data_IF_930781440907
#
_entry.id   IF_930781440907
#
_cell.length_a   1.000
_cell.length_b   1.000
_cell.length_c   1.000
_cell.angle_alpha   90.00
_cell.angle_beta   90.00
_cell.angle_gamma   90.00
#
_symmetry.space_group_name_H-M   'P 1'
#
loop_
_entity.id
_entity.type
_entity.pdbx_description
1 polymer ?
#
# COMPACT_ATOMS: atom_id res chain seq x y z
N UNK A 1 9.51 -28.18 -73.40
CA UNK A 1 7.64 -28.54 -72.90
C UNK A 1 7.45 -26.96 -72.43
N UNK A 2 6.55 -26.40 -72.76
CA UNK A 2 5.72 -26.95 -73.13
C UNK A 2 3.98 -27.02 -72.33
N UNK A 3 3.09 -26.71 -71.62
CA UNK A 3 2.55 -25.45 -72.29
C UNK A 3 1.05 -25.04 -71.75
N UNK A 4 0.59 -23.79 -71.42
CA UNK A 4 -1.16 -23.62 -70.80
C UNK A 4 -0.82 -22.16 -71.02
N UNK A 5 -1.53 -21.19 -71.92
CA UNK A 5 -2.65 -21.35 -71.82
C UNK A 5 -3.58 -20.61 -70.58
N UNK A 6 -3.96 -19.11 -70.67
CA UNK A 6 -4.90 -18.28 -70.81
C UNK A 6 -5.74 -18.24 -69.80
N UNK A 7 -7.00 -17.45 -69.85
CA UNK A 7 -7.57 -16.77 -70.79
C UNK A 7 -8.15 -15.35 -70.73
N UNK A 8 -8.58 -14.31 -71.84
CA UNK A 8 -9.63 -13.25 -72.00
C UNK A 8 -10.85 -13.10 -70.95
N UNK A 9 -11.81 -12.09 -70.96
CA UNK A 9 -11.94 -10.96 -71.92
C UNK A 9 -12.32 -9.97 -71.73
N UNK A 10 -13.01 -8.51 -72.04
CA UNK A 10 -12.37 -8.44 -73.35
C UNK A 10 -11.82 -6.21 -73.34
N UNK A 11 -12.17 -5.77 -74.24
CA UNK A 11 -12.24 -4.58 -74.46
C UNK A 11 -13.51 -3.26 -74.70
N UNK A 12 -13.27 -2.09 -74.46
CA UNK A 12 -13.35 -1.63 -76.14
C UNK A 12 -12.98 -0.19 -76.43
N UNK A 13 -12.41 0.56 -77.44
CA UNK A 13 -12.73 0.79 -78.76
C UNK A 13 -11.84 2.82 -78.49
N UNK A 14 -10.81 3.11 -79.03
CA UNK A 14 -10.45 3.42 -80.80
C UNK A 14 -11.83 3.95 -81.04
N UNK A 15 -11.40 4.63 -82.73
CA UNK A 15 -9.79 4.58 -83.28
C UNK A 15 -9.25 5.92 -83.05
N UNK A 16 -8.29 6.65 -83.80
CA UNK A 16 -8.02 6.90 -85.31
C UNK A 16 -6.69 7.68 -85.32
N UNK A 17 -5.45 7.67 -85.79
CA UNK A 17 -5.53 6.94 -87.38
C UNK A 17 -3.80 7.70 -87.69
N UNK A 18 -3.28 6.43 -89.24
CA UNK A 18 -2.55 6.54 -90.52
C UNK A 18 -1.52 7.72 -90.13
N UNK A 19 0.05 7.93 -90.08
CA UNK A 19 0.52 7.58 -91.28
C UNK A 19 1.16 8.74 -92.15
N UNK A 20 2.82 8.80 -92.65
CA UNK A 20 3.66 8.07 -92.83
C UNK A 20 4.76 8.85 -94.09
N UNK A 21 6.25 8.52 -93.79
CA UNK A 21 7.14 8.48 -94.85
C UNK A 21 7.98 10.09 -95.24
N UNK A 22 8.85 10.05 -94.85
CA UNK A 22 10.22 10.46 -96.02
C UNK A 22 9.91 11.72 -96.75
N UNK A 23 11.61 12.47 -96.32
CA UNK A 23 12.26 13.05 -96.99
C UNK A 23 12.41 13.12 -98.50
N UNK A 24 13.02 13.83 -99.36
CA UNK A 24 13.87 14.47 -99.41
C UNK A 24 13.64 16.30 -100.38
N UNK A 25 15.27 17.33 -99.75
CA UNK A 25 15.54 18.07 -100.63
C UNK A 25 15.35 19.08 -101.46
N UNK A 26 16.26 19.94 -101.84
CA UNK A 26 16.71 20.90 -102.67
C UNK A 26 16.50 22.83 -102.26
N UNK A 27 16.78 23.53 -101.99
CA UNK A 27 17.27 24.61 -102.58
C UNK A 27 17.14 25.04 -103.88
N UNK A 28 16.66 26.03 -103.89
CA UNK A 28 17.16 27.54 -104.57
C UNK A 28 15.71 28.38 -104.38
N UNK A 29 16.06 30.10 -104.37
CA UNK A 29 15.90 31.08 -104.97
C UNK A 29 14.72 31.81 -104.76
N UNK A 30 14.37 32.99 -105.14
CA UNK A 30 15.07 34.30 -105.50
C UNK A 30 13.96 35.25 -105.60
N UNK A 31 13.86 36.63 -104.78
CA UNK A 31 13.84 37.66 -105.25
C UNK A 31 14.30 39.18 -104.50
N UNK A 32 15.23 39.77 -104.59
CA UNK A 32 15.41 41.32 -104.53
C UNK A 32 14.72 42.41 -105.50
N UNK A 33 14.38 43.49 -105.38
CA UNK A 33 14.67 44.87 -106.15
C UNK A 33 14.46 46.15 -105.20
N UNK A 34 15.01 47.04 -105.12
CA UNK A 34 16.11 47.10 -105.86
C UNK A 34 17.31 48.45 -105.90
N UNK A 35 18.39 48.64 -106.29
CA UNK A 35 18.84 50.10 -106.39
C UNK A 35 18.90 51.31 -106.25
N UNK A 36 19.83 52.13 -106.28
CA UNK A 36 21.09 52.68 -107.20
C UNK A 36 21.68 53.60 -106.54
N UNK A 37 23.21 53.98 -106.87
CA UNK A 37 24.38 52.83 -107.51
C UNK A 37 25.02 53.83 -107.64
N UNK A 38 26.68 54.00 -107.54
CA UNK A 38 27.92 54.86 -107.90
C UNK A 38 28.99 54.23 -107.37
N UNK A 39 30.24 54.59 -108.22
CA UNK A 39 31.71 53.50 -108.15
C UNK A 39 32.77 53.95 -107.59
N UNK A 40 34.06 53.63 -107.58
CA UNK A 40 35.41 53.94 -107.67
C UNK A 40 36.13 54.09 -106.60
N UNK A 41 37.55 53.90 -106.77
CA UNK A 41 38.22 54.42 -105.50
C UNK A 41 39.41 52.92 -104.99
N UNK A 42 39.89 52.00 -105.59
CA UNK A 42 40.40 51.10 -105.14
C UNK A 42 42.20 51.64 -104.63
N UNK A 43 42.24 52.40 -102.93
CA UNK A 43 43.60 52.72 -103.02
C UNK A 43 44.28 52.20 -101.70
N UNK A 44 46.09 51.60 -101.80
CA UNK A 44 46.13 50.45 -101.16
C UNK A 44 47.19 50.19 -100.21
N UNK A 45 46.74 51.39 -99.16
CA UNK A 45 47.40 51.38 -97.70
C UNK A 45 48.26 50.38 -97.19
N UNK A 46 49.54 50.04 -96.96
CA UNK A 46 50.74 49.41 -96.63
C UNK A 46 50.75 49.02 -95.10
N UNK A 47 50.02 50.55 -94.38
CA UNK A 47 49.99 50.30 -92.94
C UNK A 47 49.16 49.46 -92.66
N UNK A 48 48.13 49.32 -93.71
CA UNK A 48 46.76 48.04 -93.22
C UNK A 48 47.09 46.81 -92.57
N UNK A 49 48.47 46.17 -92.80
CA UNK A 49 48.53 44.75 -92.36
C UNK A 49 48.84 44.64 -90.90
N UNK A 50 49.62 45.61 -90.37
CA UNK A 50 49.81 45.99 -89.18
C UNK A 50 48.93 45.83 -87.74
N UNK A 51 47.67 47.07 -88.58
CA UNK A 51 46.77 46.91 -87.92
C UNK A 51 45.64 46.04 -87.44
N UNK A 52 45.52 45.61 -89.19
CA UNK A 52 44.80 43.64 -89.03
C UNK A 52 45.21 42.69 -88.19
N UNK A 53 46.63 42.24 -87.97
CA UNK A 53 47.06 41.52 -87.58
C UNK A 53 47.15 42.16 -85.99
N UNK A 54 46.72 43.15 -85.19
CA UNK A 54 46.72 43.90 -84.01
C UNK A 54 45.18 43.36 -83.53
N UNK A 55 44.35 44.04 -84.41
CA UNK A 55 42.65 43.54 -84.49
C UNK A 55 42.13 42.17 -84.35
N UNK A 56 43.25 41.60 -84.96
CA UNK A 56 43.24 40.08 -84.89
C UNK A 56 43.31 39.59 -83.56
N UNK A 57 44.46 39.65 -83.02
CA UNK A 57 45.24 39.11 -81.68
C UNK A 57 44.34 40.13 -80.63
N UNK A 58 43.75 41.44 -80.53
CA UNK A 58 43.22 41.29 -79.54
C UNK A 58 41.21 40.97 -79.90
N UNK A 59 41.03 40.21 -80.67
CA UNK A 59 39.78 39.69 -81.18
C UNK A 59 40.11 37.83 -80.44
N UNK A 60 41.32 37.20 -80.66
CA UNK A 60 42.06 36.64 -80.19
C UNK A 60 42.10 36.41 -78.31
N UNK A 61 42.52 37.35 -77.78
CA UNK A 61 43.02 37.54 -76.38
C UNK A 61 41.40 37.93 -75.97
N UNK A 62 40.65 38.48 -76.46
CA UNK A 62 39.32 38.68 -76.09
C UNK A 62 38.54 37.23 -76.16
N UNK A 63 38.78 36.90 -76.87
CA UNK A 63 37.98 35.12 -77.20
C UNK A 63 39.01 34.08 -75.76
N UNK A 64 39.73 34.39 -76.10
CA UNK A 64 41.04 33.69 -74.83
C UNK A 64 40.08 33.96 -73.36
N UNK A 65 40.23 34.93 -73.22
CA UNK A 65 39.07 36.26 -72.00
C UNK A 65 38.00 35.54 -71.54
N UNK A 66 37.23 35.61 -72.68
CA UNK A 66 36.19 34.82 -72.76
C UNK A 66 35.80 33.25 -72.15
N UNK A 67 37.18 32.77 -72.50
CA UNK A 67 37.13 31.17 -72.40
C UNK A 67 37.72 30.87 -71.26
N UNK A 68 38.86 31.65 -70.46
CA UNK A 68 39.11 31.62 -69.30
C UNK A 68 38.07 32.13 -68.45
N UNK A 69 37.14 33.22 -68.65
CA UNK A 69 36.31 34.10 -67.44
C UNK A 69 34.88 32.46 -67.92
N UNK A 70 34.78 31.53 -68.56
CA UNK A 70 33.36 30.84 -69.08
C UNK A 70 34.12 29.54 -68.23
N UNK A 71 35.57 29.16 -68.66
CA UNK A 71 35.52 27.95 -67.63
C UNK A 71 36.13 28.42 -65.90
N UNK A 72 35.97 29.76 -65.81
CA UNK A 72 35.86 30.03 -64.54
C UNK A 72 34.61 30.46 -63.94
N UNK A 73 33.67 30.45 -64.57
CA UNK A 73 32.31 30.82 -64.18
C UNK A 73 31.60 29.03 -64.28
N UNK A 74 32.06 28.19 -65.01
CA UNK A 74 31.58 26.84 -65.14
C UNK A 74 32.38 26.24 -64.14
N UNK A 75 33.87 26.69 -63.10
CA UNK A 75 34.31 26.10 -62.26
C UNK A 75 33.90 26.47 -60.55
N UNK A 76 33.14 27.88 -60.65
CA UNK A 76 32.33 28.42 -59.89
C UNK A 76 31.07 27.36 -59.60
N UNK A 77 30.43 27.13 -60.99
CA UNK A 77 29.52 26.73 -61.00
C UNK A 77 29.50 24.77 -60.75
N UNK A 78 30.24 24.66 -61.25
CA UNK A 78 30.66 22.56 -60.59
C UNK A 78 31.20 22.35 -59.48
N UNK A 79 31.55 23.34 -58.15
CA UNK A 79 32.49 23.31 -57.14
C UNK A 79 31.29 23.85 -56.21
N UNK A 80 30.73 23.11 -55.22
CA UNK A 80 30.64 23.70 -53.16
C UNK A 80 31.69 23.92 -53.12
N UNK A 81 31.66 24.89 -52.11
CA UNK A 81 32.79 24.64 -50.80
C UNK A 81 32.35 23.91 -49.72
N UNK A 82 32.77 22.79 -48.82
CA UNK A 82 32.34 22.16 -47.86
C UNK A 82 32.12 23.07 -46.37
N UNK A 83 31.44 23.02 -45.70
CA UNK A 83 31.60 23.59 -44.25
C UNK A 83 32.58 22.24 -43.84
N UNK A 84 32.25 22.67 -42.47
CA UNK A 84 32.30 21.87 -41.03
C UNK A 84 31.40 21.37 -40.59
N UNK A 85 30.98 20.27 -40.86
CA UNK A 85 29.84 19.17 -40.00
C UNK A 85 29.92 18.18 -39.12
N UNK A 86 31.24 18.05 -38.64
CA UNK A 86 31.61 17.54 -37.52
C UNK A 86 30.76 18.43 -36.47
N UNK A 87 30.46 17.89 -34.87
CA UNK A 87 29.71 18.39 -34.09
C UNK A 87 27.79 18.83 -34.93
N UNK A 88 27.58 18.57 -36.04
CA UNK A 88 26.32 19.19 -36.48
C UNK A 88 25.40 17.54 -36.26
N UNK A 89 24.07 18.38 -36.34
CA UNK A 89 23.06 16.82 -36.47
C UNK A 89 22.89 16.87 -38.03
N UNK A 90 22.89 15.23 -38.02
CA UNK A 90 22.59 15.03 -39.52
C UNK A 90 21.62 15.02 -40.43
N UNK A 91 20.56 15.81 -39.83
CA UNK A 91 19.85 16.80 -40.31
C UNK A 91 19.83 17.79 -40.95
N UNK A 92 20.61 18.91 -40.54
CA UNK A 92 21.05 19.72 -40.99
C UNK A 92 21.97 19.80 -42.16
N UNK A 93 22.90 18.51 -42.27
CA UNK A 93 23.77 18.43 -42.69
C UNK A 93 23.23 17.80 -44.26
N UNK A 94 22.07 16.83 -44.54
CA UNK A 94 21.15 16.24 -45.71
C UNK A 94 20.48 18.18 -45.91
N UNK A 95 19.93 19.36 -45.39
CA UNK A 95 19.37 20.22 -46.03
C UNK A 95 20.48 20.84 -46.76
N UNK A 96 21.45 20.72 -46.08
CA UNK A 96 22.83 21.54 -46.74
C UNK A 96 23.20 21.10 -47.87
N UNK A 97 23.07 19.57 -48.02
CA UNK A 97 23.50 18.59 -49.12
C UNK A 97 22.71 18.76 -50.12
N UNK A 98 21.48 19.36 -50.25
CA UNK A 98 20.48 18.83 -50.88
C UNK A 98 20.09 20.59 -51.36
N UNK A 99 20.41 21.42 -50.51
CA UNK A 99 20.94 22.41 -51.35
C UNK A 99 21.91 22.97 -52.31
N UNK A 100 22.83 21.85 -51.91
CA UNK A 100 24.30 22.37 -52.60
C UNK A 100 24.43 20.94 -54.09
N UNK A 101 23.31 20.37 -54.55
CA UNK A 101 23.57 19.39 -55.17
C UNK A 101 24.24 17.79 -54.73
N UNK A 102 24.06 17.55 -53.96
CA UNK A 102 25.28 16.64 -53.27
C UNK A 102 24.17 15.48 -52.43
N UNK A 103 24.84 14.36 -52.61
CA UNK A 103 24.61 12.93 -52.01
C UNK A 103 25.15 13.01 -50.33
N UNK A 104 24.03 12.23 -49.75
CA UNK A 104 25.37 11.77 -48.33
C UNK A 104 24.71 10.77 -48.13
N UNK A 105 25.92 9.71 -47.87
CA UNK A 105 26.26 8.28 -47.11
C UNK A 105 26.86 8.76 -46.11
N UNK A 106 26.34 7.49 -45.18
CA UNK A 106 26.17 7.12 -44.04
C UNK A 106 26.56 6.73 -43.17
N UNK A 107 28.02 6.25 -42.93
CA UNK A 107 28.92 5.08 -41.80
C UNK A 107 27.93 5.45 -40.39
N UNK A 108 27.65 4.66 -39.61
CA UNK A 108 27.21 4.19 -38.05
C UNK A 108 28.12 4.15 -37.50
N UNK A 109 28.31 4.60 -36.26
CA UNK A 109 29.71 4.26 -35.33
C UNK A 109 28.99 4.78 -34.42
N UNK A 110 29.58 3.84 -33.21
CA UNK A 110 28.82 4.28 -31.52
C UNK A 110 30.05 5.26 -31.26
N UNK A 111 29.63 6.53 -30.30
CA UNK A 111 30.71 7.58 -29.95
C UNK A 111 29.83 7.58 -28.37
N UNK A 112 30.68 8.60 -27.72
CA UNK A 112 30.54 9.37 -27.08
C UNK A 112 29.51 10.87 -26.97
N UNK A 113 29.33 11.40 -28.39
CA UNK A 113 28.43 11.80 -29.20
C UNK A 113 26.97 11.62 -29.32
N UNK A 114 26.36 12.06 -28.97
CA UNK A 114 24.81 11.92 -28.82
C UNK A 114 24.29 11.58 -30.05
N UNK A 115 23.58 10.77 -30.26
CA UNK A 115 23.11 9.94 -31.71
C UNK A 115 22.41 10.96 -32.61
N UNK A 116 22.52 10.63 -33.74
CA UNK A 116 22.75 11.57 -34.72
C UNK A 116 23.76 12.65 -35.22
N UNK A 117 24.46 13.05 -34.24
CA UNK A 117 25.55 13.87 -34.53
C UNK A 117 26.78 13.52 -35.34
N UNK A 118 27.00 14.09 -36.02
CA UNK A 118 27.91 13.58 -37.55
C UNK A 118 29.76 13.98 -36.33
N UNK A 119 30.02 12.66 -36.41
CA UNK A 119 31.31 12.89 -35.68
C UNK A 119 32.85 12.61 -36.66
N UNK A 120 32.57 12.16 -38.18
CA UNK A 120 33.78 12.55 -38.44
C UNK A 120 32.60 12.73 -39.84
N UNK A 121 34.01 13.26 -41.00
CA UNK A 121 34.05 14.22 -42.14
C UNK A 121 34.83 13.53 -43.25
N UNK A 122 34.53 12.37 -44.25
CA UNK A 122 35.53 12.03 -44.97
C UNK A 122 36.53 12.65 -45.85
N UNK A 123 35.81 14.14 -46.22
CA UNK A 123 35.84 15.27 -46.95
C UNK A 123 36.71 16.10 -46.03
N UNK A 124 37.48 16.92 -46.57
CA UNK A 124 38.38 17.94 -45.18
C UNK A 124 37.36 18.68 -45.27
N UNK A 125 36.96 19.31 -43.98
CA UNK A 125 36.33 20.60 -44.36
C UNK A 125 36.85 21.65 -44.77
N UNK A 126 35.75 22.92 -45.51
CA UNK A 126 36.07 24.29 -46.42
C UNK A 126 36.91 23.76 -47.38
N UNK A 127 37.12 22.27 -47.96
CA UNK A 127 37.51 22.43 -49.22
C UNK A 127 36.50 22.43 -50.40
N UNK A 128 37.02 22.27 -51.77
CA UNK A 128 35.75 22.04 -52.82
C UNK A 128 35.54 21.02 -53.26
N UNK A 129 34.18 20.23 -53.39
CA UNK A 129 33.63 19.24 -53.61
C UNK A 129 32.63 19.58 -54.85
N UNK A 130 32.75 18.31 -55.51
CA UNK A 130 32.39 19.21 -56.81
C UNK A 130 30.39 18.86 -56.58
N UNK A 131 29.70 19.00 -57.60
CA UNK A 131 28.31 19.33 -57.28
C UNK A 131 27.96 17.92 -57.83
N UNK A 132 27.11 17.35 -57.61
CA UNK A 132 26.66 15.50 -57.99
C UNK A 132 27.54 14.80 -57.15
N UNK A 133 28.45 14.75 -56.53
CA UNK A 133 28.94 13.89 -55.55
C UNK A 133 28.16 13.25 -54.59
N UNK A 134 28.95 12.10 -53.75
CA UNK A 134 28.74 12.12 -52.29
C UNK A 134 29.60 12.47 -51.39
N UNK A 135 29.33 12.58 -50.27
CA UNK A 135 29.98 13.25 -49.14
C UNK A 135 29.62 12.19 -48.20
N UNK A 136 31.11 11.54 -47.57
CA UNK A 136 30.73 10.65 -46.53
C UNK A 136 30.77 10.90 -45.26
N UNK A 137 30.23 10.47 -44.42
CA UNK A 137 30.40 10.82 -42.99
C UNK A 137 29.85 9.79 -42.01
N UNK A 138 30.67 10.07 -40.74
CA UNK A 138 30.06 9.26 -39.88
C UNK A 138 29.96 9.87 -38.86
N UNK A 139 28.39 9.07 -38.47
CA UNK A 139 27.21 9.21 -37.28
C UNK A 139 27.46 8.26 -36.35
N UNK A 140 27.55 9.18 -35.15
CA UNK A 140 27.27 8.34 -33.70
C UNK A 140 25.66 7.80 -33.67
N UNK A 141 25.85 6.65 -33.19
CA UNK A 141 24.51 5.79 -33.13
C UNK A 141 24.38 6.27 -31.40
N UNK A 142 25.16 7.09 -31.06
CA UNK A 142 25.38 7.26 -29.17
C UNK A 142 25.98 6.32 -28.67
N UNK A 143 25.98 6.23 -27.14
CA UNK A 143 27.62 5.73 -26.75
C UNK A 143 26.99 3.82 -26.95
N UNK A 144 28.22 3.04 -26.97
CA UNK A 144 28.17 1.78 -27.30
C UNK A 144 27.22 0.45 -25.74
N UNK A 145 26.08 0.43 -26.88
CA UNK A 145 24.96 -0.61 -25.58
C UNK A 145 26.01 -1.52 -24.50
N UNK A 146 26.82 -2.20 -25.75
CA UNK A 146 27.55 -3.60 -25.20
C UNK A 146 29.15 -3.17 -24.37
N UNK A 147 29.21 -1.61 -24.08
CA UNK A 147 30.21 -1.22 -23.31
C UNK A 147 29.84 -1.79 -21.81
N UNK A 148 30.81 -2.25 -21.00
CA UNK A 148 30.70 -2.80 -19.64
C UNK A 148 31.35 -1.57 -18.72
N UNK A 149 30.30 -1.23 -18.23
CA UNK A 149 30.49 0.55 -17.22
C UNK A 149 30.67 -0.13 -15.96
N UNK A 150 31.66 0.21 -15.46
CA UNK A 150 32.10 -0.17 -13.63
C UNK A 150 31.32 0.76 -12.53
N UNK A 151 30.47 -0.47 -12.09
CA UNK A 151 29.01 0.52 -11.31
C UNK A 151 29.29 0.44 -9.80
N UNK A 152 29.23 2.20 -9.53
CA UNK A 152 30.15 2.13 -8.18
C UNK A 152 29.39 1.49 -6.59
N UNK A 153 29.34 1.98 -5.22
CA UNK A 153 28.25 1.61 -4.74
C UNK A 153 27.17 2.12 -4.64
N UNK A 154 26.01 2.27 -5.23
CA UNK A 154 25.49 2.86 -4.56
C UNK A 154 24.17 3.39 -3.17
N UNK A 155 25.03 2.09 -2.15
CA UNK A 155 24.75 2.11 -1.05
C UNK A 155 25.49 3.16 0.21
N UNK A 156 26.79 3.56 -0.85
CA UNK A 156 27.88 3.78 -0.50
C UNK A 156 27.77 5.61 -0.67
N UNK A 157 26.51 6.33 -1.51
CA UNK A 157 26.43 7.76 -2.14
C UNK A 157 25.35 8.35 -2.07
N UNK A 158 24.84 9.46 -2.19
CA UNK A 158 23.98 10.18 -1.93
C UNK A 158 23.13 9.76 -3.27
N UNK A 159 22.06 10.18 -3.42
CA UNK A 159 21.04 10.59 -4.62
C UNK A 159 21.70 11.28 -5.85
N UNK A 160 22.30 12.50 -5.23
CA UNK A 160 22.62 13.47 -5.90
C UNK A 160 24.13 13.15 -6.86
N UNK A 161 24.86 12.33 -6.24
CA UNK A 161 26.16 11.53 -6.29
C UNK A 161 25.81 10.88 -7.75
N UNK A 162 25.07 9.64 -7.26
CA UNK A 162 24.12 8.86 -8.15
C UNK A 162 23.39 9.07 -9.43
N UNK A 163 23.17 10.38 -9.80
CA UNK A 163 22.28 11.33 -10.80
C UNK A 163 23.91 11.61 -11.20
N UNK A 164 24.68 12.68 -11.08
CA UNK A 164 26.07 13.06 -11.76
C UNK A 164 26.88 11.68 -12.11
N UNK A 165 26.66 10.61 -11.53
CA UNK A 165 27.45 9.43 -12.28
C UNK A 165 26.29 8.30 -13.13
N UNK A 166 25.63 8.60 -13.15
CA UNK A 166 24.66 7.92 -14.42
C UNK A 166 24.70 8.85 -15.67
N UNK A 167 24.96 10.64 -15.22
CA UNK A 167 24.68 11.33 -16.50
C UNK A 167 26.27 11.33 -17.22
N UNK A 168 27.38 11.39 -16.19
CA UNK A 168 28.80 11.23 -16.59
C UNK A 168 29.23 9.78 -17.62
N UNK A 169 28.70 8.65 -17.15
CA UNK A 169 28.79 7.50 -18.08
C UNK A 169 27.43 7.35 -18.94
N UNK A 170 26.54 8.02 -19.25
CA UNK A 170 25.82 8.15 -20.02
C UNK A 170 24.52 6.69 -19.76
N UNK A 171 24.88 6.40 -18.66
CA UNK A 171 23.99 5.24 -18.37
C UNK A 171 22.12 5.60 -17.94
N UNK A 172 21.91 5.80 -19.24
CA UNK A 172 20.74 6.14 -19.33
C UNK A 172 19.85 5.10 -19.04
N UNK A 173 20.14 4.13 -18.59
CA UNK A 173 18.92 2.49 -18.38
C UNK A 173 18.95 2.44 -17.30
N UNK A 174 19.87 3.10 -16.26
CA UNK A 174 20.05 3.19 -14.78
C UNK A 174 19.07 4.23 -14.31
N UNK A 175 18.08 3.90 -13.62
CA UNK A 175 16.90 5.16 -13.45
C UNK A 175 16.68 5.05 -11.68
N UNK A 176 16.47 6.39 -11.00
CA UNK A 176 16.90 6.55 -10.09
C UNK A 176 14.62 6.80 -9.44
N UNK A 177 14.66 5.84 -8.06
CA UNK A 177 13.12 5.79 -8.03
C UNK A 177 13.39 6.21 -6.73
N UNK A 178 12.56 7.16 -5.73
CA UNK A 178 12.11 7.97 -4.65
C UNK A 178 11.02 7.30 -4.30
N UNK A 179 11.61 6.48 -3.28
CA UNK A 179 10.25 5.42 -2.44
C UNK A 179 10.52 5.93 -0.60
N UNK A 180 8.84 6.07 -0.29
CA UNK A 180 8.33 6.07 1.35
C UNK A 180 9.10 4.89 2.16
N UNK A 181 10.15 5.52 3.12
CA UNK A 181 10.34 4.15 4.18
C UNK A 181 10.42 4.75 5.84
N UNK A 182 9.97 3.89 6.46
CA UNK A 182 9.81 4.59 7.57
C UNK A 182 11.00 4.56 8.65
N UNK A 183 11.90 3.12 8.42
CA UNK A 183 13.12 3.33 9.11
C UNK A 183 14.19 3.76 8.29
N UNK A 184 14.45 4.35 7.29
CA UNK A 184 15.24 4.68 6.54
C UNK A 184 15.13 6.65 5.88
N UNK A 185 16.24 7.12 6.93
CA UNK A 185 16.17 8.74 6.47
C UNK A 185 16.02 9.13 5.01
N UNK A 186 15.48 10.00 4.66
CA UNK A 186 15.32 11.06 3.93
C UNK A 186 16.89 11.76 3.10
N UNK A 187 16.48 10.67 1.64
CA UNK A 187 17.75 10.85 0.87
C UNK A 187 19.06 9.96 0.98
N UNK A 188 18.76 8.95 1.88
CA UNK A 188 19.35 7.95 2.08
C UNK A 188 19.05 6.82 1.16
N UNK A 189 20.06 5.80 0.69
CA UNK A 189 20.22 4.71 -0.28
C UNK A 189 19.30 3.59 0.13
N UNK A 190 18.25 2.89 -0.54
CA UNK A 190 17.53 1.90 0.08
C UNK A 190 18.28 0.27 -0.76
N UNK A 191 17.86 0.60 -2.10
CA UNK A 191 18.23 -0.76 -2.80
C UNK A 191 18.65 -0.15 -4.34
N UNK A 192 19.39 -1.39 -4.72
CA UNK A 192 19.68 -1.28 -6.60
C UNK A 192 19.38 -3.00 -6.57
N UNK A 193 18.21 -2.72 -7.95
CA UNK A 193 17.02 -3.53 -8.89
C UNK A 193 17.88 -3.86 -10.26
N UNK A 194 17.97 -5.22 -10.44
CA UNK A 194 18.02 -4.74 -12.46
C UNK A 194 17.09 -5.39 -12.92
N UNK A 195 16.36 -5.26 -14.08
CA UNK A 195 15.37 -5.86 -14.44
C UNK A 195 15.63 -7.32 -15.07
N UNK A 196 16.92 -7.59 -15.32
CA UNK A 196 17.33 -9.11 -15.86
C UNK A 196 18.17 -9.60 -14.29
N UNK A 197 17.70 -10.66 -13.91
CA UNK A 197 18.25 -11.58 -12.73
C UNK A 197 20.07 -11.91 -13.14
N UNK A 198 20.11 -11.83 -14.33
CA UNK A 198 21.58 -12.28 -15.14
C UNK A 198 22.34 -11.31 -14.69
N UNK A 199 21.59 -9.91 -14.14
CA UNK A 199 22.87 -8.39 -14.46
C UNK A 199 23.18 -8.46 -12.73
N UNK A 200 24.62 -8.34 -12.94
CA UNK A 200 24.78 -7.73 -11.72
C UNK A 200 25.82 -6.61 -11.55
N UNK A 201 26.69 -5.83 -10.40
CA UNK A 201 27.48 -4.77 -10.65
C UNK A 201 28.84 -5.41 -10.95
N UNK A 202 29.03 -6.40 -10.97
CA UNK A 202 29.95 -7.03 -11.67
C UNK A 202 30.34 -7.05 -13.31
N UNK A 203 28.77 -7.41 -14.02
CA UNK A 203 28.71 -7.79 -15.45
C UNK A 203 27.75 -6.65 -15.75
N UNK A 204 27.57 -5.26 -15.66
CA UNK A 204 26.32 -4.62 -16.26
C UNK A 204 27.10 -3.92 -17.33
N UNK A 205 26.49 -3.93 -18.26
CA UNK A 205 26.40 -3.29 -19.84
C UNK A 205 25.44 -1.81 -19.96
N UNK A 206 26.01 -0.64 -20.37
CA UNK A 206 24.97 0.25 -20.68
C UNK A 206 23.67 -0.35 -21.34
N UNK A 207 23.35 -1.07 -22.12
CA UNK A 207 22.28 -1.44 -21.74
C UNK A 207 20.99 -1.74 -21.03
N UNK A 208 22.26 -2.73 -19.94
CA UNK A 208 21.25 -3.25 -19.30
C UNK A 208 20.07 -2.17 -18.38
N UNK A 209 18.83 -2.43 -18.00
CA UNK A 209 18.01 -1.69 -17.45
C UNK A 209 17.53 -2.06 -16.00
N UNK A 210 18.37 -1.00 -15.09
CA UNK A 210 18.05 -0.75 -13.63
C UNK A 210 17.49 0.23 -13.12
N UNK A 211 17.44 -0.14 -11.55
CA UNK A 211 16.57 0.87 -10.42
C UNK A 211 17.44 1.55 -9.41
N UNK A 212 17.73 2.29 -9.56
CA UNK A 212 18.52 2.90 -7.57
C UNK A 212 17.74 3.10 -6.89
N UNK A 213 17.10 2.97 -5.97
CA UNK A 213 16.04 3.18 -4.67
C UNK A 213 16.51 3.91 -3.90
N UNK A 214 16.16 5.51 -3.42
CA UNK A 214 16.73 6.32 -2.75
C UNK A 214 15.17 6.42 -1.84
N UNK A 215 15.00 6.79 -0.49
CA UNK A 215 13.98 6.96 0.55
C UNK A 215 13.78 8.45 0.35
N UNK A 216 12.64 8.14 0.64
CA UNK A 216 11.86 10.25 0.59
C UNK A 216 11.63 10.02 2.38
N UNK A 217 12.00 9.72 2.86
CA UNK A 217 11.84 9.25 4.70
C UNK A 217 10.19 8.34 4.70
N UNK A 218 9.56 8.79 6.03
CA UNK A 218 8.34 8.15 6.79
C UNK A 218 6.99 8.84 5.81
N UNK A 219 6.46 7.99 5.23
CA UNK A 219 5.15 8.85 4.82
C UNK A 219 4.33 9.77 5.36
N UNK A 220 4.64 10.74 5.72
CA UNK A 220 3.92 11.83 6.58
C UNK A 220 3.10 12.48 6.24
N UNK A 221 1.63 12.09 6.41
CA UNK A 221 0.29 13.12 5.70
C UNK A 221 0.17 14.55 6.14
N UNK A 222 0.06 14.94 5.61
CA UNK A 222 -0.76 16.50 6.19
C UNK A 222 -2.00 16.83 7.01
N UNK A 223 -1.65 17.12 8.19
CA UNK A 223 -2.58 17.40 9.49
C UNK A 223 -4.26 18.07 8.87
N UNK A 224 -4.49 17.60 7.76
CA UNK A 224 -5.78 18.32 7.41
C UNK A 224 -7.07 18.17 7.91
N UNK A 225 -7.53 16.75 9.18
CA UNK A 225 -8.26 16.98 9.26
C UNK A 225 -8.73 17.36 10.60
N UNK A 226 -9.74 17.62 10.74
CA UNK A 226 -10.35 18.77 11.73
C UNK A 226 -10.97 17.96 12.82
N UNK A 227 -10.47 17.28 14.05
CA UNK A 227 -11.13 16.33 14.98
C UNK A 227 -12.63 16.85 15.34
N UNK A 228 -13.74 16.39 15.42
CA UNK A 228 -14.98 16.95 16.51
C UNK A 228 -15.01 16.92 17.81
N UNK A 229 -15.57 17.55 18.09
CA UNK A 229 -15.92 16.53 19.78
C UNK A 229 -17.26 15.61 19.59
N UNK A 230 -16.26 15.07 20.01
CA UNK A 230 -17.39 13.35 20.84
C UNK A 230 -17.45 13.14 21.81
N UNK A 231 -17.72 14.02 22.73
CA UNK A 231 -18.23 14.42 24.14
C UNK A 231 -20.05 14.08 23.90
N UNK A 232 -20.42 13.42 24.96
CA UNK A 232 -21.85 12.87 24.79
C UNK A 232 -22.28 11.85 23.33
N UNK A 233 -21.16 11.35 22.53
CA UNK A 233 -21.31 10.75 21.31
C UNK A 233 -21.09 8.76 21.47
N UNK A 234 -22.34 8.42 20.63
CA UNK A 234 -21.82 6.72 21.02
C UNK A 234 -20.93 6.13 19.79
N UNK A 235 -20.39 5.73 20.24
CA UNK A 235 -19.18 4.01 20.10
C UNK A 235 -19.39 4.65 18.59
N UNK A 236 -20.54 3.92 17.80
CA UNK A 236 -20.70 3.96 16.96
C UNK A 236 -20.51 5.34 15.40
N UNK A 237 -21.07 6.26 16.41
CA UNK A 237 -20.23 7.75 15.20
C UNK A 237 -19.18 7.95 15.12
N UNK A 238 -18.16 7.67 16.56
CA UNK A 238 -16.50 7.67 16.40
C UNK A 238 -16.12 6.60 15.37
N UNK A 239 -16.39 5.58 15.58
CA UNK A 239 -16.35 4.18 14.48
C UNK A 239 -16.15 4.87 13.26
N UNK A 240 -17.51 5.48 13.00
CA UNK A 240 -18.24 5.89 11.19
C UNK A 240 -17.21 7.10 10.66
N UNK A 241 -16.79 7.90 11.74
CA UNK A 241 -15.88 8.99 11.53
C UNK A 241 -14.33 8.67 11.44
N UNK A 242 -14.16 8.10 11.99
CA UNK A 242 -12.64 7.09 12.15
C UNK A 242 -12.23 6.54 10.74
N UNK A 243 -12.74 5.82 10.22
CA UNK A 243 -12.75 5.21 9.01
C UNK A 243 -13.06 5.68 7.64
N UNK A 244 -14.26 7.10 8.34
CA UNK A 244 -14.41 7.94 6.71
C UNK A 244 -13.02 8.21 6.42
N UNK A 245 -12.02 8.92 7.69
CA UNK A 245 -11.24 9.85 7.25
C UNK A 245 -9.73 8.66 7.12
N UNK A 246 -9.57 7.48 7.76
CA UNK A 246 -8.55 6.34 7.25
C UNK A 246 -7.44 6.78 8.23
N UNK A 247 -8.02 6.89 10.05
CA UNK A 247 -7.41 6.81 11.29
C UNK A 247 -7.26 5.52 12.00
N UNK A 248 -6.48 5.40 12.40
CA UNK A 248 -5.85 4.23 13.32
C UNK A 248 -6.89 4.37 14.85
N UNK A 249 -8.44 4.02 14.30
CA UNK A 249 -9.04 4.20 15.70
C UNK A 249 -8.97 2.83 17.35
N UNK A 250 -8.28 3.41 17.96
CA UNK A 250 -8.43 2.97 19.50
C UNK A 250 -9.41 2.82 20.09
N UNK A 251 -10.31 1.90 20.71
CA UNK A 251 -11.59 1.86 21.50
C UNK A 251 -11.23 1.24 23.25
N UNK A 252 -10.66 2.42 23.58
CA UNK A 252 -10.73 1.80 25.38
C UNK A 252 -12.22 2.19 26.10
N UNK A 253 -12.38 0.79 27.10
CA UNK A 253 -13.95 1.60 27.87
C UNK A 253 -13.25 1.86 29.24
N UNK A 254 -14.33 2.07 30.78
CA UNK A 254 -13.63 2.66 31.53
C UNK A 254 -15.30 2.86 31.94
N UNK A 255 -15.56 2.85 33.73
CA UNK A 255 -16.69 3.09 34.82
C UNK A 255 -16.19 4.74 34.23
N UNK A 256 -17.91 5.19 34.48
CA UNK A 256 -17.80 6.68 34.89
C UNK A 256 -19.48 6.72 35.68
N UNK A 257 -19.14 7.59 36.42
CA UNK A 257 -20.43 7.77 37.33
C UNK A 257 -21.43 9.09 36.70
N UNK A 258 -20.37 9.97 35.74
CA UNK A 258 -21.18 11.53 35.40
C UNK A 258 -21.30 11.05 33.84
N UNK A 259 -20.71 10.05 33.00
CA UNK A 259 -21.26 10.03 31.88
C UNK A 259 -22.43 8.27 31.58
N UNK A 260 -22.98 8.55 30.70
CA UNK A 260 -24.20 7.58 30.69
C UNK A 260 -23.37 6.51 29.83
N UNK A 261 -23.74 5.22 29.96
CA UNK A 261 -23.30 3.85 28.94
C UNK A 261 -23.15 4.18 27.43
N UNK A 262 -22.44 3.36 26.81
CA UNK A 262 -22.01 3.67 25.31
C UNK A 262 -21.35 4.63 24.59
N UNK A 263 -21.79 5.92 25.33
CA UNK A 263 -21.12 7.23 25.45
C UNK A 263 -19.09 7.76 25.53
N UNK A 264 -18.98 8.51 24.89
CA UNK A 264 -17.43 8.81 24.61
C UNK A 264 -17.02 10.03 26.42
N UNK A 265 -16.22 9.51 26.72
CA UNK A 265 -15.78 10.00 28.21
C UNK A 265 -14.57 10.96 27.95
N UNK A 266 -13.75 10.31 27.14
CA UNK A 266 -12.54 11.21 26.28
C UNK A 266 -12.13 10.94 25.64
N UNK A 267 -11.37 11.84 24.48
CA UNK A 267 -10.92 11.75 23.04
C UNK A 267 -9.66 12.05 23.40
N UNK A 268 -8.42 11.40 22.68
CA UNK A 268 -6.79 11.45 23.08
C UNK A 268 -6.40 13.01 22.38
N UNK A 269 -7.00 13.34 21.31
CA UNK A 269 -6.47 14.91 20.58
C UNK A 269 -7.90 15.59 20.89
N UNK A 270 -7.82 16.86 21.15
CA UNK A 270 -8.78 18.00 21.30
C UNK A 270 -10.13 18.24 20.28
N UNK A 271 -10.72 18.58 20.84
CA UNK A 271 -11.92 19.03 19.60
C UNK A 271 -11.14 20.21 18.62
N UNK A 272 -11.39 19.95 17.21
CA UNK A 272 -10.95 21.32 16.35
C UNK A 272 -9.30 21.24 16.47
N UNK A 273 -8.79 20.36 16.94
CA UNK A 273 -7.48 19.95 16.90
C UNK A 273 -7.24 19.62 15.22
N UNK A 274 -6.34 19.24 14.73
CA UNK A 274 -6.51 18.50 13.28
C UNK A 274 -5.29 17.77 13.65
N UNK A 275 -5.57 16.58 12.75
CA UNK A 275 -4.79 15.33 12.39
C UNK A 275 -4.53 14.75 10.73
N UNK A 276 -3.49 13.70 10.80
CA UNK A 276 -2.90 13.67 9.46
C UNK A 276 -4.29 11.75 9.42
N UNK A 277 -3.72 11.32 8.23
CA UNK A 277 -4.35 10.28 7.70
C UNK A 277 -3.37 9.22 8.29
N UNK A 278 -4.22 7.87 8.69
CA UNK A 278 -3.17 7.11 9.82
C UNK A 278 -2.65 7.41 11.15
N UNK A 279 -2.64 8.87 11.41
CA UNK A 279 -2.83 9.40 12.74
C UNK A 279 -3.24 8.63 13.87
N UNK A 280 -2.83 7.65 15.36
CA UNK A 280 -3.60 7.10 16.17
C UNK A 280 -4.38 7.81 17.08
N UNK A 281 -5.47 7.90 17.15
CA UNK A 281 -6.88 8.05 17.34
C UNK A 281 -7.47 7.27 18.48
N UNK A 282 -7.66 7.69 20.12
CA UNK A 282 -7.75 7.33 20.91
C UNK A 282 -9.16 7.93 21.44
N UNK A 283 -10.32 6.93 21.80
CA UNK A 283 -11.51 7.43 22.96
C UNK A 283 -11.60 6.15 24.09
N UNK A 284 -11.86 7.14 24.85
CA UNK A 284 -12.87 6.10 26.23
C UNK A 284 -14.08 6.09 26.61
N UNK A 285 -14.45 4.87 26.49
CA UNK A 285 -15.90 4.71 26.49
C UNK A 285 -16.49 4.54 27.84
N UNK A 286 -17.74 5.21 28.52
CA UNK A 286 -18.05 4.51 29.34
C UNK A 286 -18.94 3.69 29.06
N UNK A 287 -18.28 2.59 30.11
CA UNK A 287 -19.51 1.51 30.80
C UNK A 287 -20.24 1.35 32.01
N UNK A 288 -21.27 2.67 32.03
CA UNK A 288 -21.98 3.17 32.86
C UNK A 288 -21.53 3.97 34.22
N UNK A 289 -21.81 3.73 35.33
CA UNK A 289 -21.88 3.32 36.45
C UNK A 289 -21.19 2.57 36.80
N UNK A 290 -20.22 2.05 37.77
CA UNK A 290 -19.24 1.19 38.45
C UNK A 290 -20.13 0.91 39.46
N UNK A 291 -19.92 -0.63 39.91
CA UNK A 291 -20.54 -1.05 41.20
C UNK A 291 -19.02 -1.65 42.04
N UNK A 292 -19.22 -0.95 42.98
CA UNK A 292 -18.01 -1.35 44.35
C UNK A 292 -18.57 -2.32 45.27
N UNK A 293 -17.49 -3.37 44.89
CA UNK A 293 -18.09 -4.87 45.69
C UNK A 293 -17.75 -4.53 47.70
N UNK A 294 -18.57 -4.51 48.25
CA UNK A 294 -18.34 -4.22 49.67
C UNK A 294 -17.59 -5.56 50.45
N UNK A 295 -17.18 -5.26 51.76
CA UNK A 295 -16.27 -5.75 52.44
C UNK A 295 -17.55 -6.68 53.28
N UNK A 296 -18.06 -7.75 52.96
CA UNK A 296 -19.23 -8.68 53.72
C UNK A 296 -18.56 -9.80 54.82
N UNK A 297 -17.29 -9.41 55.06
CA UNK A 297 -17.06 -9.54 56.24
C UNK A 297 -17.16 -8.71 57.32
N UNK A 298 -17.84 -7.17 57.05
CA UNK A 298 -18.23 -6.63 58.15
C UNK A 298 -19.71 -6.09 58.16
N UNK A 299 -20.52 -6.91 57.11
CA UNK A 299 -21.73 -7.05 56.80
C UNK A 299 -22.56 -7.50 57.65
N UNK A 300 -23.45 -7.51 58.41
CA UNK A 300 -24.42 -9.02 58.82
C UNK A 300 -25.11 -9.78 58.06
N UNK A 301 -25.53 -11.22 58.05
CA UNK A 301 -26.38 -12.01 56.97
C UNK A 301 -27.66 -10.92 56.53
N UNK A 302 -28.20 -10.71 57.56
CA UNK A 302 -29.63 -10.13 57.07
C UNK A 302 -29.84 -8.39 56.63
N UNK A 303 -28.42 -8.11 56.43
CA UNK A 303 -28.13 -6.57 55.85
C UNK A 303 -27.48 -7.04 54.41
N UNK A 304 -27.23 -8.06 53.93
CA UNK A 304 -26.49 -8.72 52.80
C UNK A 304 -26.86 -8.22 51.61
N UNK A 305 -27.97 -8.13 51.26
CA UNK A 305 -28.73 -8.02 50.33
C UNK A 305 -29.27 -6.73 50.09
N UNK A 306 -29.24 -5.47 51.18
CA UNK A 306 -29.17 -4.37 51.16
C UNK A 306 -27.78 -3.48 51.27
N UNK A 307 -26.91 -4.44 50.91
CA UNK A 307 -25.26 -3.84 51.32
C UNK A 307 -25.09 -3.02 50.06
N UNK A 308 -25.45 -3.63 48.92
CA UNK A 308 -25.26 -3.12 47.30
C UNK A 308 -26.48 -2.67 46.52
N UNK A 309 -26.50 -1.47 46.06
CA UNK A 309 -27.30 -1.48 44.93
C UNK A 309 -26.62 -1.85 43.23
N UNK A 310 -27.05 -2.34 42.27
CA UNK A 310 -27.17 -2.31 41.12
C UNK A 310 -26.38 -3.61 40.60
N UNK A 311 -26.42 -4.78 42.10
CA UNK A 311 -25.75 -5.99 41.52
C UNK A 311 -27.32 -7.17 42.31
N UNK A 312 -27.09 -8.43 42.07
CA UNK A 312 -27.85 -9.43 43.07
C UNK A 312 -27.25 -10.23 43.30
N UNK A 313 -27.20 -9.69 45.20
CA UNK A 313 -26.21 -10.72 45.79
C UNK A 313 -27.12 -11.69 46.16
N UNK A 314 -26.49 -13.12 46.22
CA UNK A 314 -26.89 -14.57 46.40
C UNK A 314 -26.58 -14.74 47.49
N UNK A 315 -27.27 -14.73 48.61
CA UNK A 315 -26.54 -14.97 50.13
C UNK A 315 -26.99 -16.88 50.30
N UNK A 316 -26.24 -17.55 50.93
CA UNK A 316 -26.19 -19.02 51.32
C UNK A 316 -25.83 -18.79 52.97
N UNK A 317 -26.41 -19.90 54.03
CA UNK A 317 -25.53 -19.83 55.33
C UNK A 317 -24.81 -21.73 55.02
N UNK A 318 -24.11 -21.22 55.80
CA UNK A 318 -22.96 -22.97 55.62
C UNK A 318 -22.64 -23.37 57.11
N UNK A 319 -22.96 -24.20 57.56
CA UNK A 319 -22.02 -24.77 58.99
C UNK A 319 -20.50 -25.17 58.78
N UNK A 320 -19.83 -24.58 60.13
CA UNK A 320 -18.50 -24.38 60.45
C UNK A 320 -18.27 -25.10 61.38
N UNK A 321 -17.01 -25.58 61.94
CA UNK A 321 -16.23 -26.04 63.43
C UNK A 321 -15.60 -24.83 64.24
N UNK A 322 -15.32 -24.05 63.15
CA UNK A 322 -14.46 -22.81 63.54
C UNK A 322 -15.03 -21.47 63.53
N UNK A 323 -15.45 -21.10 62.73
CA UNK A 323 -16.48 -19.73 62.60
C UNK A 323 -17.54 -19.30 63.69
N UNK A 324 -17.93 -18.21 64.16
CA UNK A 324 -18.63 -17.82 64.74
C UNK A 324 -19.93 -17.71 64.10
N UNK A 325 -21.71 -17.60 64.64
CA UNK A 325 -22.46 -17.61 63.61
C UNK A 325 -22.51 -15.96 62.92
N UNK A 326 -22.41 -15.78 61.57
CA UNK A 326 -23.08 -14.76 60.72
C UNK A 326 -21.75 -14.34 60.51
N UNK A 327 -20.75 -14.98 60.56
CA UNK A 327 -19.29 -14.51 60.43
C UNK A 327 -19.38 -14.86 58.76
N UNK A 328 -18.14 -14.11 57.97
CA UNK A 328 -18.14 -14.68 56.40
C UNK A 328 -17.33 -15.47 56.32
N UNK A 329 -17.42 -16.83 55.52
CA UNK A 329 -17.00 -17.80 54.77
C UNK A 329 -16.13 -17.48 53.57
N UNK A 330 -16.70 -17.15 52.72
CA UNK A 330 -16.45 -16.46 51.06
C UNK A 330 -16.87 -15.56 50.44
N UNK A 331 -16.92 -14.66 49.85
CA UNK A 331 -17.56 -13.89 49.20
C UNK A 331 -17.04 -14.22 47.70
N UNK A 332 -17.54 -14.27 46.28
CA UNK A 332 -17.45 -14.81 44.98
C UNK A 332 -16.02 -13.64 44.61
N UNK A 333 -16.44 -12.02 44.33
CA UNK A 333 -15.76 -11.06 44.08
C UNK A 333 -15.13 -10.51 45.44
N UNK A 334 -13.80 -9.93 45.17
CA UNK A 334 -13.21 -9.40 46.64
C UNK A 334 -13.57 -7.94 46.40
N UNK A 335 -13.40 -7.50 47.99
CA UNK A 335 -14.25 -6.44 48.90
C UNK A 335 -12.97 -5.29 47.88
N UNK A 336 -13.40 -4.14 47.58
CA UNK A 336 -12.91 -3.50 46.94
C UNK A 336 -13.02 -3.30 45.13
N UNK A 337 -13.43 -4.05 44.39
CA UNK A 337 -13.31 -4.76 43.14
C UNK A 337 -14.41 -3.55 42.96
N UNK A 338 -14.13 -3.12 41.26
CA UNK A 338 -15.27 -2.20 40.72
C UNK A 338 -16.00 -2.91 39.54
N UNK A 339 -17.08 -3.64 39.48
CA UNK A 339 -17.83 -4.29 38.62
C UNK A 339 -18.21 -2.95 37.86
N UNK A 340 -18.47 -3.54 36.27
CA UNK A 340 -18.87 -2.56 35.53
C UNK A 340 -20.23 -3.48 34.65
N UNK A 341 -20.53 -2.84 33.50
CA UNK A 341 -21.76 -4.01 32.57
C UNK A 341 -21.22 -4.94 31.98
N UNK A 342 -20.22 -5.33 32.10
CA UNK A 342 -19.28 -6.28 31.77
C UNK A 342 -19.41 -7.72 32.05
N UNK A 343 -19.33 -7.30 33.75
CA UNK A 343 -19.21 -8.25 34.69
C UNK A 343 -20.18 -9.28 34.96
N UNK A 344 -19.93 -10.09 35.96
CA UNK A 344 -21.01 -10.61 36.80
C UNK A 344 -21.67 -10.14 37.45
N UNK A 345 -22.67 -9.31 37.35
CA UNK A 345 -23.65 -8.69 38.45
C UNK A 345 -24.16 -9.58 39.50
N UNK A 346 -24.24 -10.67 39.58
CA UNK A 346 -24.24 -12.21 40.59
C UNK A 346 -23.03 -12.80 42.06
N UNK A 347 -23.33 -11.59 43.15
CA UNK A 347 -22.16 -11.79 43.92
C UNK A 347 -22.70 -12.70 44.55
N UNK A 348 -22.05 -14.28 44.71
CA UNK A 348 -22.27 -15.36 46.02
C UNK A 348 -21.65 -14.82 47.33
N UNK A 349 -22.07 -14.55 48.01
CA UNK A 349 -21.66 -14.63 49.67
C UNK A 349 -22.40 -15.51 50.54
N UNK A 350 -20.81 -16.15 51.40
CA UNK A 350 -21.43 -17.74 52.11
C UNK A 350 -21.20 -17.46 53.52
N UNK A 351 -22.06 -17.12 54.14
CA UNK A 351 -22.23 -16.69 55.92
C UNK A 351 -22.14 -18.54 56.95
N UNK A 352 -21.52 -17.86 58.10
CA UNK A 352 -21.26 -19.10 58.68
C UNK A 352 -22.72 -19.20 59.88
N UNK A 353 -23.28 -20.35 59.99
CA UNK A 353 -24.14 -20.83 60.71
C UNK A 353 -23.97 -21.46 61.84
N UNK A 354 -22.58 -21.43 62.44
CA UNK A 354 -22.17 -21.69 63.39
C UNK A 354 -21.87 -23.37 63.18
N UNK A 355 -21.74 -23.37 64.60
CA UNK A 355 -21.85 -25.24 64.92
C UNK A 355 -23.06 -26.11 64.30
N UNK A 356 -23.27 -27.10 63.69
CA UNK A 356 -24.85 -27.73 63.78
C UNK A 356 -24.80 -28.17 65.01
N UNK A 357 -25.93 -27.78 65.97
CA UNK A 357 -26.58 -27.92 67.00
C UNK A 357 -27.88 -29.06 67.21
N UNK A 358 -27.81 -30.27 67.69
CA UNK A 358 -29.32 -30.89 67.76
C UNK A 358 -29.70 -30.54 68.97
N UNK A 359 -31.36 -30.12 68.64
CA UNK A 359 -31.80 -30.01 69.59
C UNK A 359 -32.34 -31.46 70.41
N UNK A 360 -33.20 -31.42 71.41
CA UNK A 360 -34.21 -32.72 72.07
C UNK A 360 -35.67 -33.02 70.73
N UNK A 361 -35.31 -34.04 70.35
CA UNK A 361 -37.10 -34.13 69.76
C UNK A 361 -37.84 -35.43 69.96
N UNK A 362 -37.13 -35.87 71.49
CA UNK A 362 -37.99 -36.83 72.39
C UNK A 362 -39.31 -36.78 73.14
N UNK A 363 -40.38 -37.17 72.27
CA UNK A 363 -41.86 -36.61 73.03
C UNK A 363 -42.29 -35.11 72.40
N UNK A 364 -41.26 -34.62 71.47
CA UNK A 364 -41.93 -33.52 70.77
C UNK A 364 -43.10 -33.50 69.59
N UNK A 365 -43.69 -32.13 68.63
CA UNK A 365 -44.62 -32.81 68.01
C UNK A 365 -43.99 -33.28 66.89
N UNK A 366 -42.49 -33.99 66.31
CA UNK A 366 -41.86 -33.91 65.52
C UNK A 366 -42.12 -35.51 65.78
N UNK A 367 -43.05 -36.20 64.15
CA UNK A 367 -43.06 -37.86 64.24
C UNK A 367 -41.93 -38.17 63.22
N UNK A 368 -41.84 -39.44 63.17
CA UNK A 368 -40.61 -40.07 61.95
C UNK A 368 -40.98 -40.00 60.60
N UNK A 369 -42.21 -39.31 60.16
CA UNK A 369 -42.47 -39.01 59.07
C UNK A 369 -41.30 -37.78 58.57
N UNK A 370 -41.09 -36.79 59.51
CA UNK A 370 -41.09 -35.39 59.39
C UNK A 370 -39.38 -35.09 59.58
N UNK A 371 -39.09 -36.67 59.92
CA UNK A 371 -37.29 -36.25 60.25
C UNK A 371 -36.24 -36.11 58.80
N UNK A 372 -37.28 -37.13 57.84
CA UNK A 372 -36.60 -36.72 56.58
C UNK A 372 -35.95 -34.98 56.04
N UNK A 373 -37.49 -34.67 55.93
CA UNK A 373 -37.27 -33.39 55.91
C UNK A 373 -36.29 -32.58 56.97
N UNK A 374 -36.85 -32.59 58.16
CA UNK A 374 -36.25 -32.03 59.21
C UNK A 374 -34.51 -32.51 59.35
N UNK A 375 -34.04 -33.27 58.77
CA UNK A 375 -32.30 -33.45 58.18
C UNK A 375 -32.00 -32.70 56.89
N UNK A 376 -32.75 -32.35 56.04
CA UNK A 376 -32.75 -31.82 54.84
C UNK A 376 -32.35 -30.46 55.36
N UNK A 377 -33.57 -29.89 55.30
CA UNK A 377 -33.75 -28.38 55.88
C UNK A 377 -33.15 -27.75 56.79
N UNK A 378 -32.47 -28.70 57.89
CA UNK A 378 -31.41 -27.91 59.38
C UNK A 378 -30.34 -28.04 58.67
N UNK A 379 -29.84 -29.36 58.52
CA UNK A 379 -28.53 -30.06 58.31
C UNK A 379 -28.07 -29.43 57.18
N UNK A 380 -28.70 -30.40 55.74
CA UNK A 380 -28.07 -30.73 54.49
C UNK A 380 -27.73 -29.78 53.97
N UNK A 381 -28.97 -29.13 53.83
CA UNK A 381 -29.15 -27.72 53.00
C UNK A 381 -27.79 -26.77 53.04
N UNK A 382 -27.76 -26.38 54.06
CA UNK A 382 -26.64 -25.76 55.12
C UNK A 382 -25.13 -26.18 55.06
N UNK A 383 -24.68 -27.52 54.28
CA UNK A 383 -23.74 -27.92 54.05
C UNK A 383 -23.47 -29.21 54.96
N UNK A 384 -23.42 -29.52 56.14
CA UNK A 384 -23.97 -30.50 57.16
C UNK A 384 -24.27 -31.74 56.44
N UNK A 385 -23.63 -32.56 56.74
CA UNK A 385 -23.36 -34.12 56.11
C UNK A 385 -24.01 -35.05 57.32
N UNK A 386 -25.56 -34.56 57.83
CA UNK A 386 -25.63 -34.93 59.30
C UNK A 386 -26.81 -36.26 58.55
N UNK A 387 -27.01 -37.12 59.39
CA UNK A 387 -27.62 -38.52 58.90
C UNK A 387 -28.09 -39.54 59.78
N UNK A 388 -29.51 -39.94 59.44
CA UNK A 388 -30.22 -40.48 60.99
C UNK A 388 -30.29 -41.99 60.48
N UNK A 389 -30.82 -42.76 61.49
CA UNK A 389 -31.31 -43.71 61.38
C UNK A 389 -32.15 -44.19 62.41
N UNK A 390 -33.09 -45.32 62.34
CA UNK A 390 -34.42 -45.05 62.91
C UNK A 390 -34.32 -47.28 63.54
N UNK A 391 -34.85 -47.04 64.48
CA UNK A 391 -34.83 -47.95 65.62
C UNK A 391 -36.34 -48.21 66.16
N UNK A 392 -36.87 -49.19 66.28
CA UNK A 392 -38.20 -49.42 66.48
C UNK A 392 -38.24 -49.92 68.22
N UNK A 393 -38.85 -49.24 69.22
CA UNK A 393 -39.52 -49.68 70.04
C UNK A 393 -40.81 -50.35 70.96
N UNK A 394 -40.39 -51.00 72.04
CA UNK A 394 -42.09 -51.17 72.45
C UNK A 394 -41.72 -49.65 73.42
N UNK A 395 -43.09 -49.09 73.51
CA UNK A 395 -43.47 -48.27 74.29
C UNK A 395 -44.89 -48.16 74.24
N UNK A 396 -45.45 -47.11 75.37
CA UNK A 396 -46.81 -46.90 75.36
C UNK A 396 -47.22 -45.54 74.99
N UNK A 397 -46.23 -44.40 74.38
CA UNK A 397 -46.32 -43.20 73.11
C UNK A 397 -47.13 -43.80 71.81
N UNK A 398 -47.84 -43.13 71.30
CA UNK A 398 -48.43 -43.41 69.91
C UNK A 398 -47.26 -43.51 68.85
N UNK A 399 -47.45 -44.98 67.70
CA UNK A 399 -46.86 -45.04 67.11
C UNK A 399 -46.30 -43.91 66.19
N UNK A 400 -45.03 -43.75 65.95
CA UNK A 400 -44.37 -42.71 65.16
C UNK A 400 -43.56 -41.90 66.04
N UNK A 401 -44.09 -41.77 67.36
CA UNK A 401 -43.41 -40.48 68.59
C UNK A 401 -42.34 -41.46 68.29
N UNK A 402 -41.31 -40.24 68.49
CA UNK A 402 -40.12 -40.18 68.51
C UNK A 402 -40.12 -40.35 70.80
N UNK A 403 -39.08 -41.21 70.74
CA UNK A 403 -39.05 -41.73 72.32
C UNK A 403 -37.78 -41.77 72.85
N UNK A 404 -36.44 -41.88 71.57
CA UNK A 404 -35.34 -42.03 71.80
C UNK A 404 -34.37 -41.04 71.01
N UNK A 405 -32.91 -40.89 71.52
CA UNK A 405 -32.36 -40.25 70.62
C UNK A 405 -30.76 -40.41 71.03
N UNK A 406 -29.46 -40.76 70.26
CA UNK A 406 -28.45 -41.30 70.78
C UNK A 406 -27.58 -40.00 71.34
N UNK A 407 -28.19 -38.63 70.39
CA UNK A 407 -27.50 -37.37 70.69
C UNK A 407 -28.35 -36.26 70.61
N UNK A 408 -28.74 -35.18 71.78
CA UNK A 408 -29.64 -34.64 71.86
C UNK A 408 -28.80 -33.57 72.52
N UNK A 409 -29.34 -31.80 72.72
CA UNK A 409 -29.14 -30.49 72.91
C UNK A 409 -27.28 -30.70 72.70
N UNK A 410 -27.34 -30.93 72.06
CA UNK A 410 -25.18 -31.07 71.81
C UNK A 410 -24.74 -29.83 70.87
N UNK A 411 -23.74 -29.68 70.28
CA UNK A 411 -23.32 -29.66 69.15
C UNK A 411 -22.53 -31.07 68.03
N UNK A 412 -22.76 -31.14 67.25
CA UNK A 412 -22.16 -31.98 66.37
C UNK A 412 -20.95 -31.60 65.69
N UNK A 413 -20.11 -32.11 65.15
CA UNK A 413 -19.20 -32.15 63.45
C UNK A 413 -20.09 -32.32 62.56
N UNK A 414 -19.70 -31.43 61.86
CA UNK A 414 -20.40 -31.66 60.24
C UNK A 414 -20.82 -32.66 59.43
N UNK A 415 -20.34 -33.96 59.72
CA UNK A 415 -20.96 -35.13 59.40
C UNK A 415 -20.83 -36.19 60.40
N UNK A 416 -22.34 -36.23 60.53
CA UNK A 416 -22.42 -37.37 62.41
C UNK A 416 -24.11 -38.36 61.29
N UNK A 417 -24.26 -39.15 62.31
CA UNK A 417 -25.35 -40.35 62.21
C UNK A 417 -26.00 -40.17 63.93
N UNK A 418 -27.06 -39.81 63.69
CA UNK A 418 -28.02 -39.92 65.14
C UNK A 418 -28.97 -41.36 64.69
N UNK A 419 -28.98 -42.09 66.00
CA UNK A 419 -30.36 -42.79 65.93
C UNK A 419 -31.27 -42.34 66.43
N UNK A 420 -32.78 -42.62 66.08
CA UNK A 420 -33.86 -42.20 66.82
C UNK A 420 -34.29 -43.66 67.47
N UNK A 421 -34.80 -43.48 68.58
CA UNK A 421 -35.79 -44.98 68.92
C UNK A 421 -37.31 -43.99 68.92
N UNK A 422 -38.25 -44.77 67.95
CA UNK A 422 -39.48 -44.46 67.75
C UNK A 422 -40.49 -45.32 68.23
N UNK A 423 -41.57 -45.13 68.66
CA UNK A 423 -42.38 -46.05 69.34
C UNK A 423 -42.89 -46.84 68.72
N UNK A 424 -43.84 -48.06 69.29
CA UNK A 424 -44.46 -48.62 68.53
C UNK A 424 -45.81 -48.87 69.08
N UNK A 425 -45.67 -48.21 70.13
CA UNK A 425 -47.48 -47.56 70.37
C UNK A 425 -47.82 -49.16 71.06
N UNK A 426 -47.21 -50.12 71.17
CA UNK A 426 -47.60 -51.16 72.24
C UNK A 426 -47.68 -51.81 73.55
N UNK A 427 -47.71 -51.05 74.41
CA UNK A 427 -47.48 -50.55 75.66
C UNK A 427 -48.50 -49.68 76.29
N UNK A 428 -49.35 -50.82 77.08
CA UNK A 428 -50.30 -49.84 77.98
C UNK A 428 -49.34 -48.76 78.64
N UNK A 429 -49.70 -47.59 79.27
CA UNK A 429 -49.57 -46.47 79.84
C UNK A 429 -48.83 -47.09 81.42
N UNK A 430 -48.12 -47.12 82.47
CA UNK A 430 -48.73 -47.18 83.63
C UNK A 430 -50.00 -46.42 84.01
N UNK A 431 -50.33 -47.43 84.66
CA UNK A 431 -51.99 -47.04 85.30
C UNK A 431 -51.28 -45.63 86.53
N UNK A 432 -51.82 -44.40 86.45
CA UNK A 432 -51.78 -43.67 87.38
C UNK A 432 -51.76 -44.17 88.71
N UNK A 433 -51.00 -44.36 89.81
CA UNK A 433 -51.15 -44.74 91.49
C UNK A 433 -51.51 -43.20 91.75
N UNK A 434 -52.95 -43.29 92.26
CA UNK A 434 -53.63 -42.25 92.59
C UNK A 434 -53.13 -42.43 94.29
N UNK A 435 -52.83 -41.63 94.83
CA UNK A 435 -52.20 -40.90 96.03
C UNK A 435 -53.40 -40.44 96.94
N UNK A 436 -53.88 -41.47 97.72
CA UNK A 436 -54.17 -41.31 99.09
C UNK A 436 -53.86 -40.22 100.11
#
# INVERSE_FOLDING_TARGET
>A
MSDFLSKFEEEPKQPDKESAAEVPSSRASRKEKGSASLEEGIEHDPSFKKKRRKKRLLGLAALLGLFILSGFLFFQLAYVRLDNFVDKEISEVREWAAEHDLAVDVTPAYDEAPANQVIAQAEAARSRVRKRSTLHLTVSQGPDPEEKLALPDFMEMTRDEAAEWIEKNQASNLTIVDEYHDEIEEKAPIRVEFTNKEVSRENYHRRDVGRVFYSKGEETFEKDIEVPDFSDKTRAEVETWGKAHELELEVKEQASDTVEEGKVIEQSVAPKEKIAKRDAFQVTISLGKGVTVPDFSTILPDDAQAAVEGVTVRMRMQFTQSLPYGQLISQSETAGTVLTSKDDQGIEVVYSAGQPYIKDYRRSEILEGDLQKLFFDEFRSKGANISYQVRYVNSAEPYGTIVGMSKFNQFLPLEDTITFDISLGNQTAPAASDSE
#
